data_IF_878337515164
#
_entry.id   IF_878337515164
#
_cell.length_a   1.000
_cell.length_b   1.000
_cell.length_c   1.000
_cell.angle_alpha   90.00
_cell.angle_beta   90.00
_cell.angle_gamma   90.00
#
_symmetry.space_group_name_H-M   'P 1'
#
loop_
_entity.id
_entity.type
_entity.pdbx_description
1 polymer ?
#
# COMPACT_ATOMS: atom_id res chain seq x y z
N UNK A 1 -7.04 -23.92 -10.74
CA UNK A 1 -5.89 -24.24 -12.00
C UNK A 1 -5.00 -23.12 -11.09
N UNK A 2 -5.05 -22.13 -10.82
CA UNK A 2 -4.40 -20.87 -10.67
C UNK A 2 -3.33 -21.36 -9.22
N UNK A 3 -3.85 -21.83 -7.95
CA UNK A 3 -3.70 -22.14 -6.81
C UNK A 3 -2.58 -23.47 -6.81
N UNK A 4 -2.96 -24.22 -8.07
CA UNK A 4 -2.04 -25.96 -7.80
C UNK A 4 -0.81 -25.27 -8.82
N UNK A 5 -1.38 -24.19 -9.98
CA UNK A 5 0.06 -23.85 -10.56
C UNK A 5 1.05 -23.09 -9.47
N UNK A 6 0.62 -22.32 -8.53
CA UNK A 6 1.21 -21.29 -7.76
C UNK A 6 2.27 -22.62 -6.43
N UNK A 7 1.34 -23.57 -5.63
CA UNK A 7 1.57 -24.55 -4.67
C UNK A 7 2.09 -25.44 -5.11
N UNK A 8 1.63 -26.61 -6.31
CA UNK A 8 1.83 -27.61 -6.74
C UNK A 8 2.93 -28.53 -7.92
N UNK A 9 3.93 -27.18 -8.40
CA UNK A 9 4.44 -27.43 -9.53
C UNK A 9 5.97 -26.34 -8.57
N UNK A 10 7.11 -27.11 -9.39
CA UNK A 10 8.45 -26.03 -9.56
C UNK A 10 8.33 -25.00 -9.58
N UNK A 11 9.16 -23.71 -9.51
CA UNK A 11 8.97 -22.44 -9.87
C UNK A 11 10.53 -22.88 -10.72
N UNK A 12 10.12 -22.76 -11.72
CA UNK A 12 11.81 -22.12 -12.70
C UNK A 12 11.91 -21.25 -13.08
N UNK A 13 13.31 -21.04 -13.95
CA UNK A 13 13.97 -19.72 -13.84
C UNK A 13 12.54 -18.65 -15.17
N UNK A 14 12.01 -19.11 -15.98
CA UNK A 14 11.30 -18.72 -16.62
C UNK A 14 10.05 -18.62 -16.11
N UNK A 15 9.59 -17.44 -15.61
CA UNK A 15 8.04 -17.46 -15.21
C UNK A 15 6.69 -16.34 -16.22
N UNK A 16 5.89 -16.89 -16.08
CA UNK A 16 4.60 -16.05 -16.76
C UNK A 16 3.64 -16.04 -15.44
N UNK A 17 2.91 -14.71 -15.24
CA UNK A 17 1.58 -14.70 -14.59
C UNK A 17 0.62 -13.99 -15.29
N UNK A 18 -0.41 -14.70 -15.15
CA UNK A 18 -1.26 -13.92 -16.37
C UNK A 18 -2.57 -13.89 -15.56
N UNK A 19 -3.01 -12.61 -15.27
CA UNK A 19 -4.31 -11.73 -14.19
C UNK A 19 -5.63 -11.96 -15.08
N UNK A 20 -6.69 -12.77 -14.95
CA UNK A 20 -7.87 -12.04 -15.15
C UNK A 20 -8.70 -13.17 -14.04
N UNK A 21 -10.36 -12.91 -14.77
CA UNK A 21 -11.42 -13.08 -13.84
C UNK A 21 -12.16 -14.82 -14.38
N UNK A 22 -12.36 -14.47 -15.76
CA UNK A 22 -12.40 -15.05 -17.28
C UNK A 22 -11.98 -16.37 -17.95
N UNK A 23 -12.30 -17.45 -18.29
CA UNK A 23 -11.07 -18.71 -18.89
C UNK A 23 -11.09 -17.92 -20.75
N UNK A 24 -11.90 -17.10 -21.12
CA UNK A 24 -11.57 -16.68 -22.42
C UNK A 24 -10.70 -15.62 -22.36
N UNK A 25 -10.37 -14.92 -21.51
CA UNK A 25 -9.14 -13.62 -21.43
C UNK A 25 -8.59 -14.31 -20.89
N UNK A 26 -8.09 -15.11 -19.98
CA UNK A 26 -6.78 -15.73 -19.35
C UNK A 26 -6.40 -16.69 -20.63
N UNK A 27 -7.16 -17.29 -21.54
CA UNK A 27 -6.66 -18.13 -22.56
C UNK A 27 -6.06 -17.53 -23.71
N UNK A 28 -6.66 -16.02 -24.00
CA UNK A 28 -6.21 -15.21 -24.79
C UNK A 28 -4.31 -14.88 -24.56
N UNK A 29 -5.04 -14.56 -23.25
CA UNK A 29 -3.29 -14.22 -22.64
C UNK A 29 -2.57 -15.02 -22.65
N UNK A 30 -2.21 -16.20 -21.98
CA UNK A 30 -1.88 -17.26 -22.16
C UNK A 30 -0.83 -17.99 -23.66
N UNK A 31 -1.97 -17.62 -24.83
CA UNK A 31 -1.42 -17.83 -26.30
C UNK A 31 -0.74 -17.07 -26.21
N UNK A 32 -0.70 -15.51 -25.94
CA UNK A 32 0.54 -14.30 -26.15
C UNK A 32 1.49 -14.95 -25.47
N UNK A 33 1.61 -15.16 -24.66
CA UNK A 33 2.50 -15.62 -23.57
C UNK A 33 3.31 -16.78 -24.24
N UNK A 34 2.49 -17.91 -25.15
CA UNK A 34 3.47 -18.90 -25.22
C UNK A 34 3.67 -18.45 -27.30
N UNK A 35 3.50 -17.08 -27.83
CA UNK A 35 4.26 -16.52 -29.07
C UNK A 35 5.15 -15.75 -28.50
N UNK A 36 5.90 -15.52 -27.22
CA UNK A 36 6.35 -14.55 -26.63
C UNK A 36 5.90 -12.99 -26.99
N UNK A 37 4.81 -12.89 -27.52
CA UNK A 37 3.91 -11.43 -27.25
C UNK A 37 3.58 -10.71 -25.62
N UNK A 38 3.41 -9.69 -26.09
CA UNK A 38 3.26 -8.45 -24.95
C UNK A 38 1.48 -8.45 -24.99
N UNK A 39 1.07 -8.66 -23.23
CA UNK A 39 -0.20 -8.93 -23.01
C UNK A 39 -0.59 -7.93 -21.95
N UNK A 40 -1.59 -7.16 -21.82
CA UNK A 40 -1.80 -6.22 -20.90
C UNK A 40 -2.17 -7.01 -19.28
N UNK A 41 -2.41 -8.47 -19.89
CA UNK A 41 -2.87 -9.18 -18.94
C UNK A 41 -1.61 -10.56 -18.48
N UNK A 42 -0.35 -10.12 -18.85
CA UNK A 42 0.64 -11.08 -18.65
C UNK A 42 1.72 -10.40 -17.84
N UNK A 43 2.11 -11.14 -16.93
CA UNK A 43 3.74 -10.65 -16.88
C UNK A 43 4.44 -11.47 -17.00
N UNK A 44 5.57 -11.80 -17.57
CA UNK A 44 6.82 -11.98 -17.64
C UNK A 44 8.12 -11.77 -17.12
N UNK A 45 8.86 -12.68 -16.67
CA UNK A 45 10.32 -12.92 -16.57
C UNK A 45 10.72 -13.36 -16.32
N UNK A 46 12.49 -13.56 -16.04
CA UNK A 46 13.04 -14.51 -16.00
C UNK A 46 14.06 -14.32 -14.21
N UNK A 47 14.39 -15.41 -13.57
CA UNK A 47 15.39 -15.05 -12.55
C UNK A 47 17.02 -14.92 -13.09
N UNK A 48 17.37 -13.64 -12.50
CA UNK A 48 18.78 -13.00 -12.86
C UNK A 48 19.88 -14.24 -12.77
N UNK A 49 20.73 -14.24 -13.31
CA UNK A 49 21.77 -15.32 -13.23
C UNK A 49 22.66 -15.58 -12.29
N UNK A 50 22.93 -13.74 -11.61
CA UNK A 50 23.31 -13.20 -10.66
C UNK A 50 22.69 -12.67 -9.68
N UNK A 51 22.88 -12.98 -8.29
CA UNK A 51 22.18 -11.59 -7.38
C UNK A 51 21.40 -11.17 -7.55
N UNK A 52 20.12 -11.23 -7.27
CA UNK A 52 18.72 -10.31 -7.03
C UNK A 52 19.36 -9.67 -5.65
N UNK A 53 19.59 -8.09 -6.98
CA UNK A 53 19.44 -7.60 -5.42
C UNK A 53 18.37 -7.67 -4.56
N UNK A 54 18.88 -7.48 -2.89
CA UNK A 54 17.75 -6.98 -2.07
C UNK A 54 16.49 -6.42 -1.89
N UNK A 55 15.31 -7.10 -1.94
CA UNK A 55 14.01 -6.51 -2.02
C UNK A 55 14.19 -5.68 -0.70
N UNK A 56 13.93 -4.10 -1.51
CA UNK A 56 13.56 -2.59 -1.07
C UNK A 56 11.81 -2.08 -1.14
N UNK A 57 11.73 -1.43 -0.16
CA UNK A 57 9.80 -1.19 0.04
C UNK A 57 10.55 0.82 0.17
N UNK A 58 9.77 1.18 -0.66
CA UNK A 58 10.03 2.34 -0.87
C UNK A 58 8.83 3.14 -0.44
N UNK A 59 8.47 4.13 0.70
CA UNK A 59 7.49 4.83 1.36
C UNK A 59 7.24 6.17 0.63
N UNK A 60 6.25 6.69 0.05
CA UNK A 60 6.27 7.38 -0.49
C UNK A 60 5.84 9.19 0.14
N UNK A 61 6.30 9.91 -0.11
CA UNK A 61 5.89 11.44 0.43
C UNK A 61 4.46 12.03 0.12
N UNK A 62 4.34 13.19 0.27
CA UNK A 62 2.67 14.00 -0.01
C UNK A 62 2.80 13.76 -1.66
N UNK A 63 1.70 13.74 -1.99
CA UNK A 63 1.53 13.62 -3.56
C UNK A 63 0.64 12.90 -3.93
N UNK A 64 0.88 11.69 -3.51
CA UNK A 64 0.08 10.45 -4.42
C UNK A 64 -1.43 10.36 -3.76
N UNK A 65 -1.92 10.56 -2.93
CA UNK A 65 -2.76 11.15 -2.22
C UNK A 65 -4.34 10.86 -3.15
N UNK A 66 -5.07 10.17 -3.37
CA UNK A 66 -6.60 9.70 -3.93
C UNK A 66 -7.69 9.67 -2.97
N UNK A 67 -8.64 10.38 -3.09
CA UNK A 67 -10.02 10.12 -2.98
C UNK A 67 -10.36 8.65 -2.78
N UNK A 68 -11.16 7.80 -1.70
CA UNK A 68 -11.14 6.09 -1.79
C UNK A 68 -9.42 5.34 -1.89
N UNK A 69 -8.67 6.28 -1.87
CA UNK A 69 -7.40 4.98 -1.50
C UNK A 69 -7.53 3.95 -0.71
N UNK A 70 -7.46 2.85 -1.07
CA UNK A 70 -7.44 1.61 -0.05
C UNK A 70 -8.42 1.01 0.17
N UNK A 71 -9.78 1.48 -0.26
CA UNK A 71 -11.00 0.94 -0.11
C UNK A 71 -11.74 -0.25 -0.46
N UNK A 72 -10.89 -0.37 -1.61
CA UNK A 72 -11.57 -2.19 -2.36
C UNK A 72 -10.62 -3.08 -1.20
N UNK A 73 -9.06 -2.18 -1.25
CA UNK A 73 -8.12 -3.44 -0.69
C UNK A 73 -8.97 -3.71 1.09
N UNK A 74 -9.33 -2.61 1.70
CA UNK A 74 -10.33 -2.67 2.86
C UNK A 74 -11.51 -3.90 2.99
N UNK A 75 -12.04 -3.52 2.02
CA UNK A 75 -13.34 -4.18 1.07
C UNK A 75 -12.68 -5.64 1.13
N UNK A 76 -11.93 -6.18 0.85
CA UNK A 76 -10.81 -7.51 0.37
C UNK A 76 -10.11 -8.62 1.25
N UNK A 77 -8.98 -7.77 2.22
CA UNK A 77 -8.42 -8.46 3.14
C UNK A 77 -7.97 -8.00 4.32
N UNK A 78 -8.63 -8.98 5.35
CA UNK A 78 -8.83 -8.65 6.92
C UNK A 78 -7.94 -7.82 7.33
N UNK A 79 -6.51 -8.09 7.05
CA UNK A 79 -5.17 -8.11 7.26
C UNK A 79 -5.04 -6.21 7.04
N UNK A 80 -5.55 -6.26 5.93
CA UNK A 80 -5.39 -4.39 5.48
C UNK A 80 -6.80 -3.90 6.41
N UNK A 81 -7.73 -4.38 6.49
CA UNK A 81 -8.55 -3.37 7.42
C UNK A 81 -7.66 -3.06 8.81
N UNK A 82 -8.27 -4.42 9.17
CA UNK A 82 -7.45 -4.37 11.03
C UNK A 82 -6.04 -3.52 10.93
N UNK A 83 -5.31 -3.72 10.31
CA UNK A 83 -4.09 -2.49 9.87
C UNK A 83 -4.03 -1.03 9.69
N UNK A 84 -5.08 -0.66 9.12
CA UNK A 84 -5.50 0.61 8.43
C UNK A 84 -6.42 1.23 9.47
N UNK A 85 -7.50 0.22 10.61
CA UNK A 85 -8.17 0.64 11.17
C UNK A 85 -7.42 1.02 12.46
N UNK A 86 -6.52 0.05 13.00
CA UNK A 86 -5.48 0.16 14.35
C UNK A 86 -4.45 1.85 14.19
N UNK A 87 -4.45 2.45 12.41
CA UNK A 87 -3.46 3.76 12.57
C UNK A 87 -4.08 4.42 12.76
N UNK A 88 -5.93 4.51 11.93
CA UNK A 88 -6.99 5.72 12.36
C UNK A 88 -6.85 5.65 13.48
N UNK A 89 -7.10 5.00 14.54
CA UNK A 89 -7.81 4.83 15.73
C UNK A 89 -6.32 5.89 16.83
N UNK A 90 -5.09 5.21 16.18
CA UNK A 90 -4.05 5.91 17.19
C UNK A 90 -3.76 7.47 16.31
N UNK A 91 -4.32 7.60 15.70
CA UNK A 91 -3.59 8.72 14.82
C UNK A 91 -4.87 9.60 15.41
N UNK A 92 -6.07 9.09 15.10
CA UNK A 92 -7.32 10.00 15.69
C UNK A 92 -7.36 10.91 17.30
N UNK A 93 -6.70 9.56 18.22
CA UNK A 93 -6.36 9.96 19.32
C UNK A 93 -5.44 11.24 19.74
N UNK A 94 -4.63 11.34 18.74
CA UNK A 94 -3.72 12.53 18.35
C UNK A 94 -4.31 14.10 17.98
N UNK A 95 -5.47 13.44 17.18
CA UNK A 95 -5.71 14.65 16.12
C UNK A 95 -6.71 15.07 16.93
N UNK A 96 -7.37 14.59 18.16
CA UNK A 96 -8.31 15.01 18.87
C UNK A 96 -8.47 16.77 19.58
N UNK A 97 -9.10 17.49 19.09
CA UNK A 97 -9.45 18.91 18.56
C UNK A 97 -8.83 19.68 17.77
N UNK A 98 -8.27 18.54 16.96
CA UNK A 98 -7.45 19.41 15.67
C UNK A 98 -8.32 18.95 14.55
N UNK A 99 -8.48 17.68 14.34
CA UNK A 99 -9.39 17.24 13.13
C UNK A 99 -11.14 17.26 13.10
N UNK A 100 -11.66 17.72 12.41
CA UNK A 100 -13.01 18.21 11.65
C UNK A 100 -14.09 16.16 11.40
N UNK A 101 -13.04 15.68 11.04
CA UNK A 101 -13.67 14.33 11.03
C UNK A 101 -12.75 13.01 11.42
N UNK A 102 -12.88 11.58 11.35
CA UNK A 102 -12.39 11.08 11.26
C UNK A 102 -11.32 10.67 10.65
N UNK A 103 -9.94 9.85 10.49
CA UNK A 103 -8.98 9.82 9.91
C UNK A 103 -9.89 9.30 8.05
N UNK A 104 -9.94 8.10 8.46
CA UNK A 104 -11.26 6.84 7.95
C UNK A 104 -12.19 7.45 6.31
N UNK A 105 -12.37 8.38 7.37
CA UNK A 105 -14.09 9.14 6.63
C UNK A 105 -13.71 9.85 5.88
N UNK A 106 -12.81 10.80 6.22
CA UNK A 106 -11.97 11.42 4.93
C UNK A 106 -10.96 10.84 3.46
N UNK A 107 -10.09 9.49 4.33
CA UNK A 107 -9.84 8.49 3.07
C UNK A 107 -10.72 8.41 2.29
N UNK A 108 -11.36 7.50 2.75
CA UNK A 108 -12.08 7.05 1.97
C UNK A 108 -13.63 7.68 1.24
N UNK A 109 -13.32 8.99 0.93
CA UNK A 109 -14.66 9.95 0.94
C UNK A 109 -14.24 9.46 -0.93
N UNK A 110 -15.77 9.23 -1.52
CA UNK A 110 -15.86 9.22 -2.71
C UNK A 110 -15.11 10.86 -3.28
N UNK A 111 -14.96 10.71 -4.54
CA UNK A 111 -14.08 12.02 -5.58
C UNK A 111 -15.74 13.11 -4.96
N UNK A 112 -16.72 12.70 -5.43
CA UNK A 112 -18.09 13.58 -5.15
C UNK A 112 -18.66 14.01 -3.70
N UNK A 113 -17.66 13.38 -2.79
CA UNK A 113 -18.13 13.68 -1.05
C UNK A 113 -17.70 15.42 -1.05
N UNK A 114 -18.75 15.81 -0.04
CA UNK A 114 -17.97 17.09 0.76
C UNK A 114 -16.89 16.87 1.40
N UNK A 115 -16.47 15.94 1.74
CA UNK A 115 -15.08 15.42 2.75
C UNK A 115 -13.72 14.95 1.67
N UNK A 116 -13.87 14.75 0.02
CA UNK A 116 -12.81 14.48 -0.81
C UNK A 116 -11.46 15.33 -0.77
N UNK A 117 -12.20 17.03 -0.78
CA UNK A 117 -11.22 18.18 -0.60
C UNK A 117 -10.61 18.04 0.99
N UNK A 118 -11.11 17.72 1.74
CA UNK A 118 -10.11 17.71 3.26
C UNK A 118 -8.67 16.75 3.08
N UNK A 119 -8.99 15.65 2.06
CA UNK A 119 -7.92 15.00 1.89
C UNK A 119 -6.56 15.94 1.50
N UNK A 120 -6.79 16.40 0.78
CA UNK A 120 -5.66 17.98 0.52
C UNK A 120 -5.04 18.90 1.83
N UNK A 121 -5.77 18.52 3.02
CA UNK A 121 -5.03 19.36 3.82
C UNK A 121 -3.94 18.60 3.80
N UNK A 122 -2.76 19.35 4.87
CA UNK A 122 -1.45 18.90 4.96
C UNK A 122 -1.40 17.50 6.18
N UNK A 123 -2.17 17.80 7.14
CA UNK A 123 -2.86 17.08 8.13
C UNK A 123 -3.32 15.62 7.92
N UNK A 124 -5.00 15.81 7.13
CA UNK A 124 -5.36 14.31 6.35
C UNK A 124 -4.32 13.97 5.69
N UNK A 125 -3.46 14.82 4.74
CA UNK A 125 -2.95 13.92 3.57
C UNK A 125 -1.97 12.99 4.12
N UNK A 126 -0.74 13.75 5.17
CA UNK A 126 0.02 13.08 5.49
C UNK A 126 -0.22 11.78 6.41
N UNK A 127 -1.00 12.16 7.41
CA UNK A 127 -1.62 10.57 8.14
C UNK A 127 -2.44 9.11 7.22
N UNK A 128 -3.15 10.23 6.77
CA UNK A 128 -4.05 9.16 5.55
C UNK A 128 -2.73 8.53 4.49
N UNK A 129 -2.16 8.92 4.30
CA UNK A 129 -0.76 7.95 3.25
C UNK A 129 -0.15 7.29 4.15
N UNK A 130 0.06 7.63 5.44
CA UNK A 130 1.03 6.68 6.68
C UNK A 130 -0.03 5.44 6.75
N UNK A 131 -1.55 5.49 6.97
CA UNK A 131 -2.12 4.70 7.10
C UNK A 131 -2.37 3.39 6.50
N UNK A 132 -2.33 4.52 4.77
CA UNK A 132 -2.35 3.23 3.68
C UNK A 132 -1.28 2.82 3.50
N UNK A 133 0.07 3.20 3.59
CA UNK A 133 1.44 2.57 3.24
C UNK A 133 1.39 1.63 4.72
N UNK A 134 1.24 1.65 5.89
CA UNK A 134 1.61 0.78 7.29
C UNK A 134 0.71 -0.41 6.53
N UNK A 135 -0.82 -0.33 6.25
CA UNK A 135 -1.74 -1.05 6.28
C UNK A 135 -1.24 -2.05 4.61
N UNK A 136 -0.57 -1.31 4.09
CA UNK A 136 0.26 -1.78 2.75
C UNK A 136 1.00 -3.00 2.95
N UNK A 137 1.80 -2.68 3.35
CA UNK A 137 3.30 -3.28 4.46
C UNK A 137 2.28 -4.28 5.20
N UNK A 138 1.69 -4.51 5.85
CA UNK A 138 1.13 -5.43 6.81
C UNK A 138 0.33 -6.79 5.78
N UNK A 139 -0.10 -6.01 4.53
CA UNK A 139 -0.91 -7.36 3.49
C UNK A 139 0.44 -7.79 2.73
N UNK A 140 1.34 -6.95 2.26
CA UNK A 140 2.51 -7.52 1.70
C UNK A 140 3.48 -8.56 2.66
N UNK A 141 3.92 -8.03 4.23
CA UNK A 141 4.01 -9.60 5.12
C UNK A 141 2.97 -10.15 5.08
N UNK A 142 2.05 -10.48 5.02
CA UNK A 142 1.04 -11.61 5.13
C UNK A 142 1.40 -12.40 4.09
N UNK A 143 1.44 -12.12 2.28
CA UNK A 143 1.59 -12.82 1.48
C UNK A 143 3.43 -13.12 1.55
N UNK A 144 3.88 -13.08 2.30
CA UNK A 144 5.05 -13.46 2.46
C UNK A 144 6.54 -12.52 2.33
N UNK A 145 6.16 -10.96 2.15
CA UNK A 145 6.85 -10.17 1.51
C UNK A 145 7.81 -9.61 2.38
N UNK A 146 8.89 -10.23 2.65
CA UNK A 146 9.83 -9.59 3.22
C UNK A 146 10.89 -8.90 2.78
N UNK A 147 10.84 -7.34 2.76
CA UNK A 147 12.08 -6.32 2.76
C UNK A 147 13.38 -6.69 3.66
N UNK A 148 14.86 -6.59 2.53
CA UNK A 148 15.52 -6.54 3.11
C UNK A 148 16.09 -4.84 3.30
N UNK A 149 15.55 -4.35 3.03
CA UNK A 149 15.39 -2.48 2.69
C UNK A 149 14.55 -1.75 2.68
N UNK A 150 14.62 -0.67 3.24
CA UNK A 150 13.55 0.28 3.63
C UNK A 150 14.02 1.78 2.80
N UNK A 151 13.06 2.28 2.02
CA UNK A 151 13.38 3.89 2.17
C UNK A 151 12.38 4.41 2.33
N UNK A 152 12.33 5.88 2.26
CA UNK A 152 11.36 6.74 2.69
C UNK A 152 11.64 8.31 1.89
N UNK A 153 10.61 8.96 1.19
CA UNK A 153 10.58 10.20 1.16
C UNK A 153 9.68 11.07 1.60
N UNK A 154 10.65 12.33 2.65
CA UNK A 154 9.88 12.80 3.61
C UNK A 154 9.18 12.21 4.58
N UNK A 155 7.17 12.72 4.39
CA UNK A 155 6.11 11.55 5.48
C UNK A 155 7.10 10.14 5.19
N UNK A 156 7.14 9.34 4.28
CA UNK A 156 7.61 8.41 4.10
C UNK A 156 8.65 7.51 4.65
N UNK A 157 9.42 8.77 5.39
CA UNK A 157 10.88 7.98 6.11
C UNK A 157 10.21 7.80 7.29
N UNK A 158 8.94 8.31 7.80
CA UNK A 158 8.02 7.70 9.31
C UNK A 158 7.76 6.42 8.72
N UNK A 159 7.36 5.91 7.64
CA UNK A 159 6.63 4.41 7.22
C UNK A 159 7.80 4.16 7.63
N UNK A 160 8.95 4.62 7.02
CA UNK A 160 10.07 3.53 6.35
C UNK A 160 10.46 3.29 8.30
N UNK A 161 10.40 4.17 8.95
CA UNK A 161 10.91 3.94 10.66
C UNK A 161 10.15 2.61 11.12
N UNK A 162 9.33 2.72 10.96
CA UNK A 162 8.25 1.78 11.47
C UNK A 162 8.51 0.76 11.00
N UNK A 163 8.62 0.77 9.53
CA UNK A 163 8.74 -0.45 8.47
C UNK A 163 9.88 -1.04 9.02
N UNK A 164 11.46 -0.71 9.58
CA UNK A 164 12.01 -0.97 10.06
C UNK A 164 12.36 -1.53 11.98
N UNK A 165 11.31 -1.43 12.27
CA UNK A 165 10.75 -1.53 13.57
C UNK A 165 12.20 -0.50 14.57
N UNK A 166 12.05 0.40 13.83
CA UNK A 166 13.04 1.71 14.55
C UNK A 166 11.86 2.53 15.46
N UNK A 167 10.52 2.68 14.78
CA UNK A 167 9.56 3.17 15.68
C UNK A 167 8.41 2.00 15.96
N UNK A 168 7.87 2.15 17.03
CA UNK A 168 6.81 1.21 17.47
C UNK A 168 5.48 2.28 16.62
N UNK A 169 4.44 1.58 16.29
CA UNK A 169 3.51 2.13 15.73
C UNK A 169 2.46 2.69 16.72
N UNK A 170 2.63 3.20 17.84
CA UNK A 170 2.13 4.29 18.47
C UNK A 170 3.16 5.72 18.38
N UNK A 171 4.52 5.14 18.43
CA UNK A 171 5.10 6.28 18.11
C UNK A 171 5.27 7.00 16.87
N UNK A 172 5.21 5.99 16.02
CA UNK A 172 5.13 6.58 14.45
C UNK A 172 3.92 7.57 13.94
N UNK A 173 2.34 6.68 14.46
CA UNK A 173 1.15 7.23 14.77
C UNK A 173 1.51 8.95 15.67
N UNK A 174 1.78 9.06 16.68
CA UNK A 174 1.85 10.28 17.62
C UNK A 174 3.49 11.11 16.43
N UNK A 175 4.00 11.13 16.03
CA UNK A 175 5.03 11.37 15.34
C UNK A 175 4.56 12.23 13.91
N UNK A 176 3.58 11.80 13.04
CA UNK A 176 2.90 11.60 11.56
C UNK A 176 1.78 12.65 12.55
N UNK A 177 1.01 12.20 13.20
CA UNK A 177 0.50 13.28 13.42
C UNK A 177 0.54 14.92 14.17
N UNK A 178 1.17 14.62 15.21
CA UNK A 178 2.06 15.82 15.49
C UNK A 178 2.95 16.68 14.20
N UNK A 179 3.60 16.05 13.13
CA UNK A 179 3.46 16.78 11.78
C UNK A 179 2.89 16.91 11.04
N UNK A 180 2.23 16.62 10.58
CA UNK A 180 0.81 16.89 9.50
C UNK A 180 -0.22 18.07 10.65
N UNK A 181 -0.36 18.07 11.61
CA UNK A 181 -0.63 19.20 12.52
C UNK A 181 -0.13 20.49 12.14
N UNK A 182 1.31 20.41 12.46
CA UNK A 182 2.23 21.39 12.86
C UNK A 182 2.37 22.50 11.27
N UNK A 183 2.66 21.16 10.08
CA UNK A 183 2.99 21.81 8.58
C UNK A 183 1.67 22.47 8.18
N UNK A 184 0.44 22.07 8.76
CA UNK A 184 -0.90 22.37 8.60
C UNK A 184 -1.25 24.37 9.51
N UNK A 185 -0.32 24.40 10.29
CA UNK A 185 -0.74 25.45 10.59
C UNK A 185 0.33 26.40 10.37
N UNK A 186 1.70 26.23 9.09
CA UNK A 186 2.36 27.36 9.09
C UNK A 186 1.37 28.07 7.97
N UNK A 187 1.76 29.51 8.10
CA UNK A 187 1.42 30.33 7.18
C UNK A 187 1.74 30.22 5.57
#
# INVERSE_FOLDING_TARGET
IGHTLATGRALMDHRAVVLGTGLDGLTEALAAVARGEDSPAAVTGAVPAVGAGGLALVFSGQGSQRPGMGQELYGRYPVFAEAFDAVCAAVDAHLDGYAEHPLRDVVFASEDSPLAPLLQQSMYTQTGLFALEVALLELLRDWGVTPGHVMGHSLGEITAAYAADVLSLPDACALVAARGRLMQALP
#
